data_IF_149635385817
#
_entry.id   IF_149635385817
#
_cell.length_a   1.000
_cell.length_b   1.000
_cell.length_c   1.000
_cell.angle_alpha   90.00
_cell.angle_beta   90.00
_cell.angle_gamma   90.00
#
_symmetry.space_group_name_H-M   'P 1'
#
loop_
_entity.id
_entity.type
_entity.pdbx_description
1 polymer ?
#
# COMPACT_ATOMS: atom_id res chain seq x y z
N UNK A 1 2.81 -18.86 12.49
CA UNK A 1 2.40 -17.40 12.48
C UNK A 1 2.72 -16.40 11.07
N UNK A 2 2.00 -15.59 10.12
CA UNK A 2 2.97 -15.06 9.10
C UNK A 2 3.11 -13.68 9.83
N UNK A 3 2.27 -13.29 10.74
CA UNK A 3 2.41 -11.46 11.14
C UNK A 3 4.02 -11.33 11.76
N UNK A 4 4.79 -10.17 11.57
CA UNK A 4 5.42 -9.82 12.26
C UNK A 4 5.58 -9.19 13.72
N UNK A 5 6.02 -10.37 15.21
CA UNK A 5 5.38 -9.59 16.69
C UNK A 5 4.28 -9.42 16.69
N UNK A 6 2.99 -9.76 16.01
CA UNK A 6 1.56 -9.14 15.79
C UNK A 6 1.26 -7.51 16.15
N UNK A 7 2.25 -7.10 15.44
CA UNK A 7 2.21 -5.65 15.61
C UNK A 7 1.16 -5.50 14.07
N UNK A 8 0.73 -4.19 14.27
CA UNK A 8 0.34 -3.52 12.97
C UNK A 8 0.97 -3.35 11.44
N UNK A 9 0.26 -2.92 10.85
CA UNK A 9 0.62 -3.34 9.44
C UNK A 9 0.77 -2.19 8.29
N UNK A 10 0.92 -2.21 7.39
CA UNK A 10 0.10 -1.12 6.69
C UNK A 10 -0.28 -1.37 5.43
N UNK A 11 -0.73 -0.82 4.81
CA UNK A 11 -2.06 -1.04 3.18
C UNK A 11 -1.38 0.24 2.15
N UNK A 12 -1.21 -0.19 1.47
CA UNK A 12 -0.79 0.79 -0.02
C UNK A 12 -1.49 0.38 -0.84
N UNK A 13 -2.72 0.95 -1.20
CA UNK A 13 -3.80 0.91 -2.37
C UNK A 13 -3.56 2.10 -3.51
N UNK A 14 -3.02 1.39 -4.68
CA UNK A 14 -3.08 2.26 -6.00
C UNK A 14 -3.95 2.08 -7.12
N UNK A 15 -4.17 1.02 -6.91
CA UNK A 15 -5.38 0.77 -7.65
C UNK A 15 -7.00 1.37 -7.68
N UNK A 16 -7.04 1.95 -9.29
CA UNK A 16 -8.21 2.68 -9.36
C UNK A 16 -9.12 2.33 -9.43
N UNK A 17 -9.12 0.53 -10.25
CA UNK A 17 -10.34 -0.05 -10.87
C UNK A 17 -11.44 0.02 -9.64
N UNK A 18 -13.00 -0.29 -10.26
CA UNK A 18 -13.83 -0.01 -9.29
C UNK A 18 -13.91 -0.88 -8.10
N UNK A 19 -13.43 -1.91 -8.36
CA UNK A 19 -13.62 -3.42 -7.05
C UNK A 19 -12.61 -3.19 -6.54
N UNK A 20 -11.35 -1.91 -6.59
CA UNK A 20 -10.69 -1.81 -5.30
C UNK A 20 -11.18 -1.15 -4.28
N UNK A 21 -11.78 0.04 -5.47
CA UNK A 21 -12.17 0.99 -4.75
C UNK A 21 -13.56 0.33 -3.63
N UNK A 22 -14.39 -0.28 -3.94
CA UNK A 22 -15.31 -1.12 -3.22
C UNK A 22 -14.50 -1.96 -2.41
N UNK A 23 -13.17 -2.66 -2.29
CA UNK A 23 -12.74 -3.48 -1.48
C UNK A 23 -11.98 -2.17 -0.08
N UNK A 24 -11.49 -0.84 -0.80
CA UNK A 24 -11.53 -0.49 0.24
C UNK A 24 -11.89 0.37 1.33
N UNK A 25 -13.52 0.92 0.61
CA UNK A 25 -14.45 0.99 1.38
C UNK A 25 -14.85 0.38 2.12
N UNK A 26 -14.69 -1.43 2.48
CA UNK A 26 -15.08 -2.10 3.38
C UNK A 26 -14.32 -2.51 4.22
N UNK A 27 -12.37 -1.94 3.79
CA UNK A 27 -11.40 -2.54 4.72
C UNK A 27 -11.45 -0.96 5.71
N UNK A 28 -11.87 0.25 5.03
CA UNK A 28 -11.89 1.49 6.18
C UNK A 28 -13.17 1.60 6.66
N UNK A 29 -13.99 0.45 6.96
CA UNK A 29 -14.52 0.33 8.05
C UNK A 29 -14.30 -0.49 9.54
N UNK A 30 -13.16 -1.55 8.69
CA UNK A 30 -12.41 -2.57 9.94
C UNK A 30 -11.66 -1.26 11.09
N UNK A 31 -12.20 -2.18 12.30
CA UNK A 31 -11.80 -1.65 13.46
C UNK A 31 -10.51 -1.35 13.38
N UNK A 32 -9.42 -0.58 14.16
CA UNK A 32 -7.45 -0.44 13.98
C UNK A 32 -7.15 0.18 12.67
N UNK A 33 -8.39 0.30 11.49
CA UNK A 33 -7.57 1.05 10.49
C UNK A 33 -7.93 2.49 10.61
N UNK A 34 -6.73 2.83 9.85
CA UNK A 34 -6.45 4.53 9.78
C UNK A 34 -6.30 4.91 8.36
N UNK A 35 -7.79 5.37 7.56
CA UNK A 35 -7.54 5.79 6.31
C UNK A 35 -6.60 6.88 5.90
N UNK A 36 -5.55 6.92 4.94
CA UNK A 36 -5.17 8.49 4.69
C UNK A 36 -5.09 8.53 3.25
N UNK A 37 -6.11 9.34 2.40
CA UNK A 37 -5.79 9.80 1.36
C UNK A 37 -4.73 10.78 1.27
N UNK A 38 -4.28 10.42 0.03
CA UNK A 38 -3.36 10.94 -0.96
C UNK A 38 -4.07 11.91 -1.64
N UNK A 39 -3.88 13.36 -1.98
CA UNK A 39 -4.46 13.97 -2.66
C UNK A 39 -3.64 13.93 -4.14
N UNK A 40 -3.60 13.38 -5.05
CA UNK A 40 -2.52 13.25 -6.09
C UNK A 40 -2.50 14.34 -6.98
N UNK A 41 -3.82 15.53 -6.65
CA UNK A 41 -4.06 16.85 -7.77
C UNK A 41 -2.75 17.27 -7.59
N UNK A 42 -2.22 17.51 -6.46
CA UNK A 42 -1.22 18.19 -5.87
C UNK A 42 0.09 17.83 -6.88
N UNK A 43 -0.05 16.65 -7.16
CA UNK A 43 1.19 16.30 -8.34
C UNK A 43 0.95 16.94 -10.08
N UNK A 44 0.14 17.41 -9.88
CA UNK A 44 -0.12 18.18 -11.45
C UNK A 44 0.65 18.76 -11.72
N UNK A 45 1.31 19.81 -10.87
CA UNK A 45 1.85 21.22 -11.06
C UNK A 45 3.43 20.81 -11.23
N UNK A 46 4.03 19.69 -11.69
CA UNK A 46 5.29 19.23 -11.31
C UNK A 46 6.23 20.08 -9.78
N UNK A 47 5.67 20.41 -9.08
CA UNK A 47 6.32 21.16 -8.26
C UNK A 47 6.89 20.31 -7.21
N UNK A 48 8.43 20.01 -7.03
CA UNK A 48 9.33 19.10 -5.94
C UNK A 48 8.67 19.30 -4.86
N UNK A 49 8.31 21.12 -4.38
CA UNK A 49 8.12 20.93 -2.85
C UNK A 49 6.59 20.78 -2.46
N UNK A 50 5.88 20.79 -3.08
CA UNK A 50 4.22 20.73 -3.37
C UNK A 50 4.50 18.90 -3.12
N UNK A 51 5.06 18.12 -4.13
CA UNK A 51 5.37 16.64 -3.73
C UNK A 51 6.25 16.14 -2.32
N UNK A 52 7.00 16.96 -1.90
CA UNK A 52 7.94 16.86 -0.62
C UNK A 52 6.62 17.39 0.45
N UNK A 53 6.35 18.30 0.84
CA UNK A 53 5.15 18.56 1.44
C UNK A 53 4.08 17.14 1.39
N UNK A 54 3.69 16.92 0.63
CA UNK A 54 2.54 15.79 0.49
C UNK A 54 3.19 14.48 1.18
N UNK A 55 4.28 14.28 0.52
CA UNK A 55 5.25 12.84 1.04
C UNK A 55 5.51 12.97 3.07
N UNK A 56 5.07 14.34 2.95
CA UNK A 56 6.15 14.20 4.58
C UNK A 56 5.00 14.64 5.39
N UNK A 57 3.54 15.34 5.09
CA UNK A 57 2.18 14.81 5.58
C UNK A 57 1.52 13.54 5.56
N UNK A 58 1.84 12.67 4.49
CA UNK A 58 1.50 11.71 4.53
C UNK A 58 2.07 10.39 5.99
N UNK A 59 3.84 10.73 5.36
CA UNK A 59 4.65 9.92 6.68
C UNK A 59 4.25 10.23 7.96
N UNK A 60 3.73 11.48 8.32
CA UNK A 60 3.59 12.08 9.34
C UNK A 60 2.05 11.20 10.11
N UNK A 61 0.85 10.88 8.87
CA UNK A 61 0.00 10.50 9.42
C UNK A 61 0.16 8.65 9.67
N UNK A 62 0.47 8.50 9.00
CA UNK A 62 1.52 6.98 9.00
C UNK A 62 1.84 6.56 10.07
N UNK A 63 3.25 7.15 10.91
CA UNK A 63 4.07 7.37 12.00
C UNK A 63 2.55 7.29 13.14
N UNK A 64 2.15 8.85 13.16
CA UNK A 64 0.45 8.67 13.84
C UNK A 64 0.00 7.69 14.36
N UNK A 65 -0.63 7.35 12.97
CA UNK A 65 -1.41 5.46 12.79
C UNK A 65 -0.77 4.68 13.83
N UNK A 66 0.84 4.28 13.00
CA UNK A 66 1.19 3.35 13.68
C UNK A 66 1.42 3.41 14.89
N UNK A 67 1.96 4.09 15.16
CA UNK A 67 2.41 4.42 16.97
C UNK A 67 0.67 4.40 18.14
N UNK A 68 0.15 4.88 17.22
CA UNK A 68 -1.31 4.33 17.83
C UNK A 68 -1.85 3.30 17.94
N UNK A 69 -0.87 2.34 17.45
CA UNK A 69 -1.17 0.73 17.91
C UNK A 69 -2.22 0.43 15.86
N UNK A 70 -2.31 1.07 15.45
CA UNK A 70 -3.44 0.81 14.39
C UNK A 70 -2.06 1.04 12.76
N UNK A 71 -3.24 0.26 12.08
CA UNK A 71 -2.99 0.29 10.72
C UNK A 71 -2.84 1.27 9.67
N UNK A 72 -2.31 2.27 9.03
CA UNK A 72 -2.31 2.92 8.22
C UNK A 72 -2.73 2.45 6.89
N UNK A 73 -3.87 2.61 6.21
CA UNK A 73 -4.47 2.42 4.99
C UNK A 73 -4.29 3.54 3.81
N UNK A 74 -2.94 3.88 2.79
CA UNK A 74 -2.45 4.76 2.22
C UNK A 74 -3.44 4.41 0.89
N UNK A 75 -3.77 5.45 0.19
CA UNK A 75 -5.03 5.31 -0.63
C UNK A 75 -4.33 6.73 -1.67
N UNK A 76 -4.38 6.78 -3.35
CA UNK A 76 -4.37 7.96 -3.88
C UNK A 76 -6.34 8.86 -3.89
N UNK A 77 -6.00 9.55 -3.92
CA UNK A 77 -7.68 10.33 -3.90
C UNK A 77 -8.55 9.37 -5.73
N UNK A 78 -9.74 9.17 -5.45
CA UNK A 78 -10.84 8.59 -6.17
C UNK A 78 -11.11 9.77 -7.23
N UNK A 79 -10.54 10.72 -7.24
CA UNK A 79 -11.38 11.75 -8.46
C UNK A 79 -10.18 11.13 -9.67
N UNK A 80 -11.45 11.20 -10.88
CA UNK A 80 -11.21 10.80 -12.07
C UNK A 80 -10.46 12.14 -12.51
N UNK A 81 -9.23 12.07 -12.77
CA UNK A 81 -8.39 13.15 -13.99
C UNK A 81 -8.64 12.86 -15.37
N UNK A 82 -8.76 13.65 -15.71
CA UNK A 82 -8.51 14.33 -17.62
C UNK A 82 -7.56 14.75 -18.06
N UNK A 83 -6.39 13.95 -18.69
CA UNK A 83 -5.60 14.31 -19.08
C UNK A 83 -5.63 14.61 -20.68
N UNK A 84 -4.90 15.53 -21.23
CA UNK A 84 -4.71 15.92 -22.40
C UNK A 84 -4.36 15.04 -23.77
N UNK A 85 -3.35 13.59 -23.41
CA UNK A 85 -3.20 12.86 -24.25
C UNK A 85 -2.23 11.35 -23.05
N UNK A 86 -2.09 10.35 -23.92
CA UNK A 86 -2.07 9.25 -23.21
C UNK A 86 -0.46 9.57 -22.30
N UNK A 87 0.34 10.34 -23.54
CA UNK A 87 1.58 11.03 -22.29
C UNK A 87 1.96 11.40 -21.27
N UNK A 88 1.12 12.24 -20.72
CA UNK A 88 0.81 13.02 -19.56
C UNK A 88 0.31 12.41 -18.66
N UNK A 89 -0.63 11.07 -19.19
CA UNK A 89 -1.42 10.32 -18.19
C UNK A 89 -0.73 9.40 -17.42
N UNK A 90 0.68 8.77 -18.64
CA UNK A 90 1.37 8.00 -18.40
C UNK A 90 2.84 8.67 -17.37
N UNK A 91 3.08 9.92 -17.35
CA UNK A 91 4.23 10.66 -16.82
C UNK A 91 3.82 11.00 -15.32
N UNK A 92 2.17 11.42 -15.37
CA UNK A 92 1.59 11.50 -13.79
C UNK A 92 1.28 10.28 -13.32
N UNK A 93 0.94 8.99 -13.96
CA UNK A 93 1.01 8.14 -13.35
C UNK A 93 2.03 6.96 -12.58
N UNK A 94 3.28 7.48 -12.97
CA UNK A 94 4.45 7.46 -13.04
C UNK A 94 5.08 8.23 -11.65
N UNK A 95 4.27 9.47 -11.89
CA UNK A 95 4.84 10.49 -10.55
C UNK A 95 4.10 9.53 -9.46
N UNK A 96 2.78 9.34 -9.58
CA UNK A 96 2.08 8.68 -8.43
C UNK A 96 2.36 7.72 -7.75
N UNK A 97 3.00 6.82 -8.75
CA UNK A 97 3.08 5.36 -8.56
C UNK A 97 4.78 6.13 -7.56
N UNK A 98 5.58 6.69 -8.35
CA UNK A 98 7.09 7.19 -7.37
C UNK A 98 6.89 7.69 -5.66
N UNK A 99 5.89 8.77 -5.75
CA UNK A 99 5.43 9.23 -4.46
C UNK A 99 4.97 7.94 -3.21
N UNK A 100 3.95 7.10 -4.28
CA UNK A 100 3.58 5.78 -3.06
C UNK A 100 4.58 5.00 -2.28
N UNK A 101 6.10 4.88 -3.55
CA UNK A 101 7.14 4.14 -3.08
C UNK A 101 8.15 4.57 -2.63
N UNK A 102 8.26 6.45 -2.22
CA UNK A 102 8.13 7.15 -1.37
C UNK A 102 7.98 6.88 0.13
N UNK A 103 6.67 7.06 0.14
CA UNK A 103 5.81 6.35 0.96
C UNK A 103 6.11 4.94 1.55
N UNK A 104 6.55 3.95 1.02
CA UNK A 104 6.68 2.69 1.32
C UNK A 104 7.99 2.44 2.31
N UNK A 105 8.86 3.51 1.24
CA UNK A 105 10.14 3.49 1.79
C UNK A 105 10.52 3.96 3.81
N UNK A 106 9.45 4.64 3.93
CA UNK A 106 9.46 5.62 4.33
C UNK A 106 8.27 5.32 6.01
N UNK A 107 7.52 3.80 5.45
CA UNK A 107 7.10 2.97 6.58
C UNK A 107 8.16 2.79 7.79
N UNK A 108 7.10 2.94 8.98
CA UNK A 108 8.08 2.28 10.33
C UNK A 108 8.43 0.54 9.83
N UNK A 109 9.89 0.65 10.50
CA UNK A 109 10.28 -0.25 9.99
C UNK A 109 9.89 -1.90 10.94
N UNK A 110 9.77 -1.16 12.18
CA UNK A 110 8.36 -2.03 12.28
C UNK A 110 7.24 -2.75 12.53
N UNK A 111 6.63 -2.19 11.66
CA UNK A 111 5.48 -2.90 10.71
C UNK A 111 4.96 -4.34 10.97
N UNK A 112 3.93 -5.03 11.15
CA UNK A 112 4.11 -6.62 10.95
C UNK A 112 3.81 -7.11 10.33
N UNK A 113 3.11 -6.25 8.97
CA UNK A 113 3.01 -6.66 7.46
C UNK A 113 2.66 -5.38 6.43
N UNK A 114 2.94 -5.70 5.37
CA UNK A 114 2.90 -4.88 4.04
C UNK A 114 0.92 -5.80 3.41
N UNK A 115 0.43 -4.66 2.76
CA UNK A 115 -0.40 -5.51 1.99
C UNK A 115 -0.40 -4.33 0.67
N UNK A 116 -0.21 -4.83 -0.57
CA UNK A 116 -0.06 -4.06 -1.75
C UNK A 116 -0.68 -4.84 -2.65
N UNK A 117 -1.78 -3.49 -2.88
CA UNK A 117 -3.31 -3.65 -3.58
C UNK A 117 -3.47 -2.59 -4.91
N UNK A 118 -3.22 -3.58 -6.03
CA UNK A 118 -3.13 -3.46 -7.40
C UNK A 118 -2.12 -3.96 -7.91
N UNK A 119 -2.37 -4.30 -9.23
CA UNK A 119 -0.93 -5.03 -10.11
C UNK A 119 -0.04 -3.96 -10.14
N UNK A 120 0.16 -3.17 -10.95
CA UNK A 120 1.24 -2.22 -10.79
C UNK A 120 1.91 -1.85 -9.60
N UNK A 121 1.18 -1.89 -8.68
CA UNK A 121 1.41 -1.21 -7.37
C UNK A 121 2.04 -2.17 -6.66
N UNK A 122 2.18 -3.44 -6.71
CA UNK A 122 2.45 -4.28 -6.27
C UNK A 122 3.73 -5.18 -6.91
N UNK A 123 3.99 -4.45 -8.39
CA UNK A 123 5.09 -5.07 -8.71
C UNK A 123 6.45 -4.01 -8.61
N UNK A 124 5.31 -2.84 -8.40
CA UNK A 124 6.16 -1.23 -8.28
C UNK A 124 6.94 -1.61 -6.44
N UNK A 125 6.10 -2.06 -5.60
CA UNK A 125 6.25 -2.34 -4.21
C UNK A 125 7.54 -3.18 -3.94
N UNK A 126 7.66 -4.33 -4.96
CA UNK A 126 8.75 -5.19 -4.51
C UNK A 126 10.17 -4.77 -5.37
N UNK A 127 9.90 -4.14 -6.37
CA UNK A 127 11.14 -3.96 -7.18
C UNK A 127 11.66 -2.51 -6.73
N UNK A 128 10.92 -1.65 -6.85
CA UNK A 128 11.14 -0.27 -6.79
C UNK A 128 11.23 -0.01 -4.91
N UNK A 129 9.91 0.08 -4.34
CA UNK A 129 9.63 0.63 -2.79
C UNK A 129 10.56 0.01 -1.87
N UNK A 130 10.44 -1.57 -1.78
CA UNK A 130 11.29 -2.79 -1.28
C UNK A 130 12.80 -2.69 -1.58
N UNK A 131 12.91 -2.71 -3.28
CA UNK A 131 14.04 -2.93 -4.02
C UNK A 131 14.60 -4.66 -3.62
N UNK A 132 13.95 -5.14 -4.27
CA UNK A 132 14.19 -6.87 -4.28
C UNK A 132 14.71 -7.23 -5.08
N UNK A 133 15.76 -8.27 -4.81
CA UNK A 133 16.07 -8.51 -5.94
C UNK A 133 15.41 -10.22 -6.34
N UNK A 134 14.77 -11.04 -4.79
CA UNK A 134 14.25 -12.04 -4.63
C UNK A 134 13.68 -12.10 -3.64
N UNK A 135 12.47 -12.76 -3.51
CA UNK A 135 11.31 -12.77 -2.07
C UNK A 135 11.60 -14.59 -2.04
N UNK A 136 10.99 -14.61 -0.76
CA UNK A 136 10.25 -15.97 -0.26
C UNK A 136 9.10 -15.99 -0.47
N UNK A 137 8.37 -16.57 -1.49
CA UNK A 137 7.31 -16.93 -1.76
C UNK A 137 6.79 -18.29 -0.29
N UNK A 138 5.13 -17.68 0.74
CA UNK A 138 4.90 -17.91 1.56
C UNK A 138 3.82 -18.69 1.15
N UNK A 139 3.28 -19.29 -0.33
CA UNK A 139 1.64 -19.26 -1.02
C UNK A 139 0.68 -18.38 -0.59
N UNK A 140 -0.79 -18.31 -0.78
CA UNK A 140 -1.87 -17.66 -0.74
C UNK A 140 -2.61 -17.55 0.22
N UNK A 141 -2.63 -16.42 0.76
CA UNK A 141 -3.50 -15.80 2.01
C UNK A 141 -5.24 -15.92 1.71
N UNK A 142 -5.14 -15.69 0.13
CA UNK A 142 -6.57 -15.82 -0.43
C UNK A 142 -6.30 -16.33 -1.99
N UNK A 143 -7.70 -16.76 -2.71
CA UNK A 143 -7.43 -17.04 -3.98
C UNK A 143 -6.68 -15.91 -4.83
N UNK A 144 -5.84 -16.09 -5.82
CA UNK A 144 -5.44 -15.01 -6.47
C UNK A 144 -4.62 -14.09 -5.86
N UNK A 145 -3.92 -13.91 -4.50
CA UNK A 145 -3.51 -13.18 -3.71
C UNK A 145 -2.19 -14.01 -2.61
N UNK A 146 -1.14 -13.49 -3.49
CA UNK A 146 0.39 -14.10 -2.98
C UNK A 146 0.55 -13.62 -1.91
N UNK A 147 1.33 -14.30 -0.50
CA UNK A 147 1.99 -13.91 0.25
C UNK A 147 3.78 -13.71 -0.16
N UNK A 148 4.47 -13.41 0.14
CA UNK A 148 6.25 -13.07 -0.13
C UNK A 148 6.62 -12.66 1.61
N UNK A 149 7.76 -13.00 1.83
CA UNK A 149 8.87 -12.25 3.13
C UNK A 149 9.48 -11.89 2.27
N UNK A 150 10.45 -10.75 2.66
CA UNK A 150 11.39 -9.97 2.34
C UNK A 150 12.87 -10.64 2.91
N UNK A 151 13.64 -11.04 2.68
CA UNK A 151 14.92 -11.09 2.54
C UNK A 151 15.12 -10.74 4.92
N UNK A 152 15.78 -12.01 5.27
CA UNK A 152 16.13 -12.04 6.71
C UNK A 152 17.22 -10.51 7.21
N UNK A 153 18.40 -10.19 5.54
CA UNK A 153 19.17 -9.11 5.59
C UNK A 153 18.03 -7.69 5.16
N UNK A 154 16.93 -7.85 4.65
CA UNK A 154 16.87 -6.29 4.21
C UNK A 154 17.12 -5.40 5.20
N UNK A 155 17.49 -4.11 4.39
CA UNK A 155 18.32 -3.47 5.41
C UNK A 155 17.45 -2.34 6.30
N UNK A 156 15.78 -2.09 5.80
CA UNK A 156 14.90 -1.73 6.36
C UNK A 156 13.45 -2.44 6.57
N UNK A 157 13.34 -3.93 5.95
CA UNK A 157 12.00 -4.56 6.36
C UNK A 157 12.60 -5.94 6.54
N UNK A 158 13.76 -6.45 7.28
CA UNK A 158 13.49 -7.73 7.66
C UNK A 158 12.61 -8.93 7.88
N UNK A 159 12.17 -10.07 7.34
CA UNK A 159 11.20 -10.68 7.66
C UNK A 159 9.90 -10.46 7.13
N UNK A 160 9.67 -9.03 6.69
CA UNK A 160 8.80 -8.75 6.62
C UNK A 160 7.46 -9.55 5.83
N UNK A 161 6.44 -10.00 5.72
CA UNK A 161 5.22 -10.46 5.28
C UNK A 161 4.82 -9.38 4.47
N UNK A 162 4.39 -9.87 3.51
CA UNK A 162 4.00 -8.45 1.81
C UNK A 162 3.13 -9.34 1.42
N UNK A 163 1.83 -8.66 1.22
CA UNK A 163 0.60 -9.83 0.27
C UNK A 163 0.42 -8.49 -0.82
N UNK A 164 0.54 -9.49 -1.85
CA UNK A 164 0.31 -8.91 -3.49
C UNK A 164 -1.41 -9.14 -3.66
N UNK A 165 -2.32 -8.10 -4.11
CA UNK A 165 -3.13 -8.51 -3.79
C UNK A 165 -3.62 -7.63 -5.30
N UNK A 166 -4.50 -8.33 -6.73
CA UNK A 166 -4.03 -7.97 -7.93
C UNK A 166 -5.35 -6.92 -7.87
N UNK A 167 -5.33 -6.26 -8.98
CA UNK A 167 -6.79 -5.18 -8.90
C UNK A 167 -8.05 -5.74 -8.98
N UNK A 168 -8.48 -7.13 -9.71
CA UNK A 168 -9.50 -7.46 -10.47
C UNK A 168 -9.79 -8.80 -9.23
N UNK A 169 -9.03 -9.21 -8.37
CA UNK A 169 -8.83 -10.16 -7.67
C UNK A 169 -10.30 -10.09 -6.43
N UNK A 170 -10.81 -11.27 -6.35
CA UNK A 170 -11.75 -11.03 -4.95
C UNK A 170 -13.19 -10.49 -5.12
N UNK A 171 -13.77 -10.18 -4.08
CA UNK A 171 -15.14 -9.90 -3.76
C UNK A 171 -14.72 -8.49 -3.27
N UNK A 172 -16.11 -7.46 -2.95
CA UNK A 172 -15.95 -6.47 -1.88
C UNK A 172 -15.33 -6.20 -0.92
N UNK A 173 -15.32 -7.66 -0.28
CA UNK A 173 -14.85 -8.19 1.39
C UNK A 173 -13.61 -8.31 0.99
N UNK A 174 -12.98 -9.00 0.61
CA UNK A 174 -11.88 -9.61 0.20
C UNK A 174 -10.43 -9.01 0.76
N UNK A 175 -10.76 -7.65 0.82
CA UNK A 175 -9.47 -6.79 1.02
C UNK A 175 -9.34 -6.71 3.06
N UNK A 176 -10.50 -7.09 3.58
CA UNK A 176 -11.24 -6.83 4.97
C UNK A 176 -10.75 -8.31 5.43
N UNK A 177 -11.31 -9.15 4.66
CA UNK A 177 -10.66 -10.48 4.90
C UNK A 177 -9.37 -10.73 5.26
N UNK A 178 -8.50 -10.52 4.28
CA UNK A 178 -7.02 -10.72 4.50
C UNK A 178 -6.57 -9.89 5.66
N UNK A 179 -6.93 -8.61 5.66
CA UNK A 179 -7.08 -7.66 6.74
C UNK A 179 -6.77 -8.50 8.44
N UNK A 180 -8.64 -8.92 8.41
CA UNK A 180 -8.44 -9.47 9.82
C UNK A 180 -7.48 -10.78 9.85
N UNK A 181 -7.71 -11.56 8.80
CA UNK A 181 -6.48 -13.23 8.92
C UNK A 181 -4.99 -12.70 9.40
N UNK A 182 -4.50 -11.42 8.61
CA UNK A 182 -3.52 -11.07 9.67
C UNK A 182 -3.28 -10.17 10.93
N UNK A 183 -4.71 -9.84 11.52
CA UNK A 183 -4.06 -9.80 12.32
C UNK A 183 -4.85 -10.58 13.43
N UNK A 184 -5.43 -11.61 12.89
CA UNK A 184 -5.59 -13.26 14.12
C UNK A 184 -7.01 -12.36 14.39
N UNK A 185 -8.52 -12.09 13.73
CA UNK A 185 -9.71 -11.63 13.90
C UNK A 185 -10.51 -12.12 13.76
N UNK A 186 -10.07 -12.76 12.73
CA UNK A 186 -10.85 -14.02 12.17
C UNK A 186 -11.95 -15.22 12.71
#
# INVERSE_FOLDING_TARGET
QYVRERKPGAVIVGSHVKKSTEQLSQLLLEPGIVGIEVDVVHLLDDSLEQRDKLLNQTLERVSDAHNAGKTPVVYTSRQELTFKNVETRLEFGAAVSALLMDVVRGLPADIGFLISKGGITSNDVLSTGLALTSARLLGQILAGCSMVRTPVDHPLFPNLPVVLFPGNVGDASSLATIYRRLMGTS
#
